data_IF_221047836509
#
_entry.id   IF_221047836509
#
_cell.length_a   1.000
_cell.length_b   1.000
_cell.length_c   1.000
_cell.angle_alpha   90.00
_cell.angle_beta   90.00
_cell.angle_gamma   90.00
#
_symmetry.space_group_name_H-M   'P 1'
#
loop_
_entity.id
_entity.type
_entity.pdbx_description
1 polymer ?
#
# COMPACT_ATOMS: atom_id res chain seq x y z
N UNK A 1 -23.05 0.83 -6.62
CA UNK A 1 -21.48 0.65 -6.58
C UNK A 1 -21.38 -0.63 -7.56
N UNK A 2 -20.83 -0.43 -8.48
CA UNK A 2 -20.19 -2.37 -9.14
C UNK A 2 -19.00 -2.90 -8.07
N UNK A 3 -19.28 -3.84 -7.53
CA UNK A 3 -18.80 -5.19 -6.98
C UNK A 3 -16.98 -4.66 -7.26
N UNK A 4 -16.96 -4.44 -8.46
CA UNK A 4 -15.57 -3.96 -8.64
C UNK A 4 -14.99 -2.73 -8.19
N UNK A 5 -15.91 -1.80 -8.12
CA UNK A 5 -15.01 -0.51 -7.40
C UNK A 5 -15.49 -0.72 -5.67
N UNK A 6 -16.10 -1.44 -5.25
CA UNK A 6 -15.88 -1.56 -3.57
C UNK A 6 -14.64 -2.89 -3.41
N UNK A 7 -14.97 -3.87 -4.47
CA UNK A 7 -13.25 -4.65 -4.44
C UNK A 7 -11.97 -3.89 -4.61
N UNK A 8 -12.04 -2.27 -5.15
CA UNK A 8 -10.95 -1.77 -5.86
C UNK A 8 -10.54 -0.96 -4.38
N UNK A 9 -12.07 -0.41 -3.76
CA UNK A 9 -11.26 0.32 -2.17
C UNK A 9 -11.07 -0.60 -1.38
N UNK A 10 -11.62 -1.79 -1.53
CA UNK A 10 -11.22 -2.99 -0.15
C UNK A 10 -9.92 -2.76 -0.25
N UNK A 11 -9.28 -3.13 -1.60
CA UNK A 11 -7.60 -3.32 -1.80
C UNK A 11 -7.04 -2.03 -1.66
N UNK A 12 -7.51 -1.08 -1.88
CA UNK A 12 -6.82 -0.08 -1.32
C UNK A 12 -6.46 0.53 0.05
N UNK A 13 -7.77 0.89 0.66
CA UNK A 13 -7.74 -0.05 2.35
C UNK A 13 -6.94 -0.72 3.05
N UNK A 14 -6.68 -1.94 2.18
CA UNK A 14 -5.38 -2.86 2.78
C UNK A 14 -4.10 -2.68 2.81
N UNK A 15 -3.57 -2.12 1.58
CA UNK A 15 -2.19 -1.70 0.85
C UNK A 15 -2.36 -0.85 1.51
N UNK A 16 -2.74 0.11 1.66
CA UNK A 16 -2.98 1.79 3.19
C UNK A 16 -2.41 1.39 4.19
N UNK A 17 -2.78 0.25 4.99
CA UNK A 17 -3.12 -0.35 6.41
C UNK A 17 -1.80 -1.35 6.07
N UNK A 18 -1.45 -1.91 5.20
CA UNK A 18 0.16 -2.67 5.20
C UNK A 18 1.05 -1.21 5.15
N UNK A 19 1.22 -0.35 4.61
CA UNK A 19 1.96 0.89 4.52
C UNK A 19 2.32 1.52 5.72
N UNK A 20 1.26 1.91 6.53
CA UNK A 20 0.95 2.41 8.01
C UNK A 20 1.63 1.48 9.39
N UNK A 21 1.06 0.01 8.76
CA UNK A 21 2.00 -0.96 9.57
C UNK A 21 3.36 -1.07 9.55
N UNK A 22 4.14 -1.13 8.55
CA UNK A 22 5.18 -0.94 8.02
C UNK A 22 5.99 0.16 8.76
N UNK A 23 5.50 1.45 8.78
CA UNK A 23 6.04 2.47 9.10
C UNK A 23 5.74 2.19 10.75
N UNK A 24 4.72 1.84 11.29
CA UNK A 24 4.70 1.74 12.65
C UNK A 24 5.09 0.71 13.28
N UNK A 25 5.77 -0.54 12.80
CA UNK A 25 6.67 -1.53 13.19
C UNK A 25 8.07 -0.99 13.04
N UNK A 26 8.46 -0.16 12.21
CA UNK A 26 9.72 0.48 12.31
C UNK A 26 10.32 1.70 13.28
N UNK A 27 8.75 2.09 13.02
CA UNK A 27 9.05 3.54 14.02
C UNK A 27 8.85 2.90 16.15
N UNK A 28 8.16 2.00 16.55
CA UNK A 28 8.38 1.14 17.66
C UNK A 28 9.15 0.66 17.82
N UNK A 29 9.97 0.00 17.04
CA UNK A 29 11.36 -0.56 17.31
C UNK A 29 11.32 -2.14 17.37
N UNK A 30 10.38 -2.56 17.15
CA UNK A 30 9.69 -3.87 16.79
C UNK A 30 9.88 -4.79 15.93
N UNK A 31 10.54 -4.03 14.89
CA UNK A 31 11.15 -4.70 13.82
C UNK A 31 12.55 -4.03 13.49
N UNK A 32 13.59 -4.95 13.30
CA UNK A 32 14.97 -4.45 12.57
C UNK A 32 14.83 -3.42 10.73
N UNK A 33 15.39 -2.61 11.67
CA UNK A 33 15.71 -1.40 10.03
C UNK A 33 16.64 -0.60 10.18
N UNK A 34 18.17 -1.94 9.78
CA UNK A 34 18.96 -1.18 9.88
C UNK A 34 19.29 0.08 8.88
N UNK A 35 18.25 -0.11 7.93
CA UNK A 35 18.47 1.00 6.29
C UNK A 35 18.04 2.38 6.92
N UNK A 36 17.65 2.44 7.85
CA UNK A 36 16.18 3.58 8.90
C UNK A 36 15.29 4.23 7.47
N UNK A 37 15.14 3.74 7.07
CA UNK A 37 13.92 3.66 5.56
C UNK A 37 12.92 3.15 6.17
N UNK A 38 12.18 2.79 8.03
CA UNK A 38 11.17 2.96 7.74
C UNK A 38 10.07 1.61 7.42
N UNK A 39 11.01 0.84 6.70
CA UNK A 39 10.47 -0.32 6.02
C UNK A 39 11.24 -1.61 6.55
N UNK A 40 10.58 -2.66 7.61
CA UNK A 40 11.46 -4.04 8.43
C UNK A 40 12.32 -4.48 7.21
N UNK A 41 13.41 -5.00 7.37
CA UNK A 41 14.18 -5.15 6.95
C UNK A 41 13.84 -6.61 5.67
N UNK A 42 13.04 -7.26 6.83
CA UNK A 42 12.30 -8.88 6.65
C UNK A 42 11.97 -8.40 5.30
N UNK A 43 10.44 -7.52 5.20
CA UNK A 43 10.05 -7.00 4.24
C UNK A 43 11.04 -6.38 2.94
N UNK A 44 11.99 -5.85 2.94
CA UNK A 44 12.69 -5.21 1.85
C UNK A 44 13.38 -6.36 1.05
N UNK A 45 13.48 -7.15 1.62
CA UNK A 45 13.83 -8.46 1.43
C UNK A 45 12.74 -9.12 0.32
N UNK A 46 11.82 -9.57 0.67
CA UNK A 46 11.26 -9.91 0.27
C UNK A 46 9.82 -9.27 -0.81
N UNK A 47 9.51 -8.17 -0.13
CA UNK A 47 8.30 -6.96 -0.41
C UNK A 47 9.49 -5.55 -1.26
N UNK A 48 10.16 -5.62 -1.87
CA UNK A 48 10.98 -5.04 -2.53
C UNK A 48 10.38 -3.98 -2.89
N UNK A 49 9.67 -4.33 -4.23
CA UNK A 49 9.46 -4.36 -5.02
C UNK A 49 7.72 -3.14 -4.74
N UNK A 50 7.25 -3.33 -3.78
CA UNK A 50 6.15 -2.98 -3.28
C UNK A 50 6.28 -2.05 -2.61
N UNK A 51 7.60 -2.00 -1.44
CA UNK A 51 7.66 -0.17 -0.70
C UNK A 51 8.09 0.44 -1.92
N UNK A 52 9.42 0.05 -2.42
CA UNK A 52 9.79 0.92 -3.55
C UNK A 52 9.19 1.62 -4.29
N UNK A 53 7.69 0.79 -5.04
CA UNK A 53 6.74 1.17 -6.27
C UNK A 53 5.78 1.79 -5.65
N UNK A 54 5.94 1.96 -4.07
CA UNK A 54 4.31 2.23 -3.24
C UNK A 54 3.51 3.54 -4.00
N UNK A 55 4.51 4.44 -4.32
CA UNK A 55 3.90 5.87 -5.21
C UNK A 55 3.07 5.50 -6.04
N UNK A 56 3.96 4.70 -6.79
CA UNK A 56 3.32 4.52 -8.56
C UNK A 56 2.00 3.68 -8.23
N UNK A 57 2.29 2.18 -7.16
CA UNK A 57 1.22 1.57 -7.30
C UNK A 57 0.16 1.93 -6.81
N UNK A 58 -0.01 3.48 -5.40
CA UNK A 58 -1.42 4.19 -5.32
C UNK A 58 -1.53 4.97 -6.18
N UNK A 59 -0.68 5.27 -6.84
CA UNK A 59 -1.47 6.55 -8.19
C UNK A 59 -2.30 5.30 -9.06
N UNK A 60 -1.80 3.95 -9.62
CA UNK A 60 -2.47 3.66 -10.16
C UNK A 60 -3.54 2.74 -9.85
N UNK A 61 -3.82 2.33 -8.55
CA UNK A 61 -4.82 2.18 -7.76
C UNK A 61 -5.74 3.70 -7.80
N UNK A 62 -5.54 4.50 -7.66
CA UNK A 62 -6.26 5.82 -7.52
C UNK A 62 -6.72 6.21 -9.12
N UNK A 63 -5.92 5.96 -10.17
CA UNK A 63 -6.57 6.33 -11.57
C UNK A 63 -7.62 4.92 -11.49
N UNK A 64 -7.60 3.84 -11.21
CA UNK A 64 -8.17 2.58 -11.77
C UNK A 64 -10.03 3.27 -10.56
N UNK A 65 -9.57 3.47 -9.31
CA UNK A 65 -10.87 3.71 -8.68
C UNK A 65 -11.48 5.34 -9.03
N UNK A 66 -10.87 5.89 -9.80
CA UNK A 66 -11.21 7.60 -10.58
C UNK A 66 -12.20 6.89 -11.37
N UNK A 67 -10.96 6.06 -12.56
CA UNK A 67 -12.31 5.47 -13.94
C UNK A 67 -13.40 4.46 -13.46
N UNK A 68 -13.56 3.81 -12.69
CA UNK A 68 -14.56 3.31 -12.06
C UNK A 68 -15.83 3.71 -11.46
N UNK A 69 -15.23 4.86 -10.80
CA UNK A 69 -16.27 5.57 -9.84
C UNK A 69 -17.28 6.83 -11.19
N UNK A 70 -16.28 7.36 -12.42
CA UNK A 70 -16.83 8.11 -13.22
C UNK A 70 -17.52 7.10 -14.26
N UNK A 71 -17.10 5.72 -14.13
CA UNK A 71 -18.06 4.74 -15.26
C UNK A 71 -19.27 4.44 -14.63
N UNK A 72 -19.86 4.33 -13.45
CA UNK A 72 -20.69 3.88 -12.77
C UNK A 72 -21.73 4.85 -11.91
N UNK A 73 -21.52 6.21 -12.36
CA UNK A 73 -22.44 7.41 -12.78
C UNK A 73 -23.04 7.67 -14.25
#
# INVERSE_FOLDING_TARGET
MSEVLITAIFAACLLGGVYIYAYWATASGSLEDENQNFIPDSWEKNFKWLFTGKTIIMLILGLIIGYLIGAST
#
